data_IF_859973222798
#
_entry.id   IF_859973222798
#
_cell.length_a   1.000
_cell.length_b   1.000
_cell.length_c   1.000
_cell.angle_alpha   90.00
_cell.angle_beta   90.00
_cell.angle_gamma   90.00
#
_symmetry.space_group_name_H-M   'P 1'
#
loop_
_entity.id
_entity.type
_entity.pdbx_description
1 polymer ?
#
# COMPACT_ATOMS: atom_id res chain seq x y z
N UNK A 1 -24.52 4.27 -2.89
CA UNK A 1 -23.25 3.85 -3.23
C UNK A 1 -22.38 4.69 -2.84
N UNK A 2 -21.57 4.30 -1.68
CA UNK A 2 -20.94 5.08 -0.79
C UNK A 2 -19.67 5.97 -1.45
N UNK A 3 -19.42 6.95 -1.54
CA UNK A 3 -18.60 7.67 -2.38
C UNK A 3 -17.11 7.58 -1.39
N UNK A 4 -16.48 6.23 -1.44
CA UNK A 4 -15.16 6.35 -0.81
C UNK A 4 -13.84 7.46 -1.03
N UNK A 5 -13.76 8.70 -0.30
CA UNK A 5 -13.03 9.84 -0.60
C UNK A 5 -11.56 9.01 -1.47
N UNK A 6 -10.87 9.64 -2.56
CA UNK A 6 -9.90 9.18 -3.24
C UNK A 6 -8.76 8.41 -2.66
N UNK A 7 -8.71 8.93 -1.70
CA UNK A 7 -7.56 9.08 -0.82
C UNK A 7 -7.83 7.59 0.06
N UNK A 8 -8.88 7.00 0.37
CA UNK A 8 -9.13 5.69 1.03
C UNK A 8 -9.26 4.30 -0.15
N UNK A 9 -9.54 5.26 -1.46
CA UNK A 9 -9.53 3.88 -2.71
C UNK A 9 -7.92 3.77 -2.79
N UNK A 10 -6.70 4.74 -2.76
CA UNK A 10 -5.47 4.51 -2.78
C UNK A 10 -5.22 3.06 -1.38
N UNK A 11 -5.71 3.38 -0.56
CA UNK A 11 -5.05 2.40 0.72
C UNK A 11 -6.05 1.11 0.17
N UNK A 12 -7.23 0.98 0.20
CA UNK A 12 -7.62 -0.64 -0.48
C UNK A 12 -6.38 -1.00 -1.45
N UNK A 13 -5.78 -0.46 -2.35
CA UNK A 13 -5.29 -0.69 -3.37
C UNK A 13 -3.83 -1.14 -3.02
N UNK A 14 -3.37 -0.70 -1.97
CA UNK A 14 -2.20 -0.86 -1.35
C UNK A 14 -1.61 -2.07 -1.40
N UNK A 15 -2.35 -3.49 -0.77
CA UNK A 15 -2.12 -4.45 -0.51
C UNK A 15 -1.95 -5.42 -1.81
N UNK A 16 -2.44 -5.13 -2.91
CA UNK A 16 -2.46 -5.26 -4.30
C UNK A 16 -1.09 -4.92 -5.06
N UNK A 17 -0.70 -3.53 -4.97
CA UNK A 17 0.51 -3.03 -5.31
C UNK A 17 1.82 -3.58 -4.39
N UNK A 18 1.53 -3.99 -3.31
CA UNK A 18 2.18 -5.02 -2.50
C UNK A 18 2.90 -5.86 -3.37
N UNK A 19 1.72 -7.00 -3.79
CA UNK A 19 1.77 -7.73 -4.25
C UNK A 19 2.44 -7.97 -5.47
N UNK A 20 2.22 -7.02 -5.94
CA UNK A 20 2.54 -6.39 -7.42
C UNK A 20 4.38 -6.42 -7.49
N UNK A 21 4.46 -5.60 -6.34
CA UNK A 21 6.12 -5.31 -6.28
C UNK A 21 6.61 -6.64 -6.07
N UNK A 22 6.31 -7.61 -5.43
CA UNK A 22 6.73 -8.65 -4.66
C UNK A 22 6.99 -9.60 -5.99
N UNK A 23 5.72 -9.95 -6.74
CA UNK A 23 6.35 -10.76 -7.98
C UNK A 23 7.34 -10.03 -9.47
N UNK A 24 7.28 -9.03 -9.06
CA UNK A 24 8.53 -7.93 -9.93
C UNK A 24 9.39 -8.18 -9.81
N UNK A 25 9.84 -7.82 -8.16
CA UNK A 25 10.98 -8.34 -7.54
C UNK A 25 11.63 -10.10 -7.47
N UNK A 26 10.42 -10.70 -7.47
CA UNK A 26 10.68 -12.09 -7.97
C UNK A 26 10.78 -12.39 -9.02
N UNK A 27 10.88 -11.97 -10.01
CA UNK A 27 10.63 -12.59 -11.81
C UNK A 27 12.05 -10.82 -12.12
N UNK A 28 12.53 -10.36 -11.66
CA UNK A 28 13.73 -9.93 -11.73
C UNK A 28 14.99 -10.54 -11.12
N UNK A 29 14.84 -11.33 -9.92
CA UNK A 29 15.66 -12.20 -9.27
C UNK A 29 15.49 -13.50 -10.00
N UNK A 30 14.46 -14.14 -10.35
CA UNK A 30 14.93 -15.05 -11.26
C UNK A 30 15.44 -15.02 -12.51
N UNK A 31 14.97 -14.20 -13.50
CA UNK A 31 16.04 -14.03 -14.93
C UNK A 31 17.05 -13.92 -14.29
N UNK A 32 17.77 -12.78 -13.17
CA UNK A 32 19.21 -12.53 -13.22
C UNK A 32 19.93 -13.62 -12.76
N UNK A 33 18.89 -14.48 -11.72
CA UNK A 33 20.17 -15.65 -11.55
C UNK A 33 20.15 -16.86 -12.92
N UNK A 34 19.11 -17.29 -13.50
CA UNK A 34 18.78 -17.79 -14.88
C UNK A 34 19.88 -17.85 -15.91
N UNK A 35 20.59 -16.01 -15.82
CA UNK A 35 21.24 -16.09 -17.09
C UNK A 35 22.82 -16.02 -16.30
N UNK A 36 23.26 -15.52 -14.96
CA UNK A 36 24.22 -16.32 -14.25
C UNK A 36 24.60 -17.31 -14.00
N UNK A 37 23.34 -18.01 -14.19
CA UNK A 37 23.40 -19.71 -14.02
C UNK A 37 24.11 -20.41 -15.23
N UNK A 38 24.09 -19.35 -16.34
CA UNK A 38 23.93 -19.93 -17.74
C UNK A 38 22.93 -20.67 -17.87
N UNK A 39 21.99 -20.91 -17.36
CA UNK A 39 20.77 -21.53 -17.89
C UNK A 39 19.59 -20.65 -18.56
N UNK A 40 19.70 -20.05 -18.99
CA UNK A 40 19.46 -18.90 -20.18
C UNK A 40 20.05 -17.90 -20.51
N UNK A 41 20.30 -18.02 -22.02
CA UNK A 41 21.07 -16.94 -22.85
C UNK A 41 20.96 -15.86 -22.87
N UNK A 42 21.72 -14.48 -22.55
CA UNK A 42 20.59 -13.24 -22.41
C UNK A 42 20.08 -12.43 -23.81
N UNK A 43 20.17 -13.64 -24.51
CA UNK A 43 20.11 -12.84 -25.87
C UNK A 43 18.34 -13.54 -26.30
N UNK A 44 18.16 -14.33 -25.57
CA UNK A 44 16.61 -14.86 -25.56
C UNK A 44 15.62 -13.60 -24.79
N UNK A 45 16.20 -12.81 -24.31
CA UNK A 45 15.64 -11.50 -23.91
C UNK A 45 15.17 -9.89 -24.63
N UNK A 46 14.62 -9.50 -24.40
CA UNK A 46 14.48 -8.46 -24.77
C UNK A 46 15.40 -7.62 -24.67
N UNK A 47 16.31 -6.28 -24.73
CA UNK A 47 17.54 -6.06 -24.81
C UNK A 47 17.09 -4.64 -23.44
N UNK A 48 15.84 -4.58 -23.41
CA UNK A 48 15.45 -3.64 -22.52
C UNK A 48 14.83 -4.28 -21.16
N UNK A 49 14.34 -5.31 -21.28
CA UNK A 49 14.02 -6.17 -20.23
C UNK A 49 14.45 -5.58 -19.16
N UNK A 50 15.74 -5.60 -18.64
CA UNK A 50 16.16 -5.14 -16.97
C UNK A 50 15.66 -3.51 -16.78
N UNK A 51 15.61 -2.62 -17.80
CA UNK A 51 15.23 -1.41 -17.77
C UNK A 51 13.33 -1.42 -17.44
N UNK A 52 12.88 -2.09 -17.92
CA UNK A 52 11.43 -2.08 -18.14
C UNK A 52 10.87 -2.59 -16.87
N UNK A 53 11.44 -3.69 -16.37
CA UNK A 53 11.33 -4.49 -14.80
C UNK A 53 11.65 -3.17 -14.38
N UNK A 54 12.97 -2.45 -13.86
CA UNK A 54 13.09 -1.51 -13.06
C UNK A 54 12.12 -0.59 -12.75
N UNK A 55 12.11 -0.19 -14.12
CA UNK A 55 10.58 1.14 -14.01
C UNK A 55 9.58 0.89 -13.56
N UNK A 56 8.86 -0.31 -13.88
CA UNK A 56 7.76 -0.95 -12.96
C UNK A 56 7.93 -1.33 -11.12
N UNK A 57 8.87 -1.26 -11.29
CA UNK A 57 8.86 -1.38 -9.95
C UNK A 57 9.17 -0.19 -8.81
N UNK A 58 10.49 0.57 -9.82
CA UNK A 58 10.26 2.13 -8.69
C UNK A 58 8.81 2.75 -9.28
N UNK A 59 8.16 2.52 -10.30
CA UNK A 59 6.66 3.46 -10.27
C UNK A 59 5.56 2.58 -9.10
N UNK A 60 5.44 1.06 -8.54
CA UNK A 60 5.13 0.33 -7.50
C UNK A 60 5.35 1.05 -6.26
N UNK A 61 6.87 1.31 -6.08
CA UNK A 61 7.48 1.97 -4.82
C UNK A 61 7.20 3.36 -4.50
N UNK A 62 6.78 4.01 -5.61
CA UNK A 62 5.96 5.48 -5.76
C UNK A 62 5.01 5.43 -5.32
N UNK A 63 4.21 4.82 -5.93
CA UNK A 63 2.59 4.48 -5.18
C UNK A 63 2.18 4.21 -3.66
N UNK A 64 2.88 3.22 -3.70
CA UNK A 64 2.89 3.00 -1.84
C UNK A 64 3.80 3.81 -1.38
N UNK A 65 5.24 4.65 -1.60
CA UNK A 65 5.26 5.65 -0.91
C UNK A 65 4.57 6.71 -1.06
N UNK A 66 3.50 6.71 -2.01
CA UNK A 66 2.34 8.27 -2.29
C UNK A 66 1.62 7.65 -1.16
N UNK A 67 0.93 6.26 -1.01
CA UNK A 67 -0.14 6.10 -0.15
C UNK A 67 0.22 5.81 1.44
N UNK A 68 1.36 5.89 1.48
CA UNK A 68 1.84 5.77 3.11
C UNK A 68 2.63 7.80 3.44
N UNK A 69 2.38 8.28 2.55
CA UNK A 69 2.43 9.51 2.74
C UNK A 69 1.27 10.33 3.35
N UNK A 70 -0.08 9.56 2.70
CA UNK A 70 -1.10 10.28 3.41
C UNK A 70 -1.37 10.02 4.70
N UNK A 71 -0.83 8.98 5.32
CA UNK A 71 -1.00 8.95 6.41
C UNK A 71 -0.01 10.35 7.39
N UNK A 72 1.26 11.09 7.18
CA UNK A 72 1.69 12.20 7.26
C UNK A 72 0.77 13.54 7.12
N UNK A 73 0.09 13.20 6.64
CA UNK A 73 -1.10 14.59 6.64
C UNK A 73 -2.11 14.48 8.01
N UNK A 74 -2.02 13.92 8.84
CA UNK A 74 -3.29 13.61 9.91
C UNK A 74 -2.41 14.68 10.71
N UNK A 75 -3.00 15.65 11.93
CA UNK A 75 -2.49 15.87 12.30
C UNK A 75 -1.89 15.27 13.59
N UNK A 76 -1.19 15.80 14.53
CA UNK A 76 -0.64 15.02 15.70
C UNK A 76 -2.09 15.41 16.84
N UNK A 77 -2.91 15.17 16.76
CA UNK A 77 -3.75 15.52 17.91
C UNK A 77 -4.58 13.70 18.27
N UNK A 78 -5.23 13.53 19.39
CA UNK A 78 -5.48 12.08 20.30
C UNK A 78 -6.80 11.32 19.50
N UNK A 79 -7.69 12.37 18.50
CA UNK A 79 -8.34 11.95 17.25
C UNK A 79 -7.56 10.93 16.28
N UNK A 80 -6.78 11.86 15.94
CA UNK A 80 -6.07 11.52 14.77
C UNK A 80 -4.75 10.89 14.82
N UNK A 81 -4.59 10.46 15.81
CA UNK A 81 -3.71 9.52 15.93
C UNK A 81 -4.21 7.98 15.95
N UNK A 82 -5.51 8.02 15.95
CA UNK A 82 -6.27 7.04 16.45
C UNK A 82 -6.78 6.39 14.57
N UNK A 83 -6.83 7.51 13.97
CA UNK A 83 -6.87 7.46 12.37
C UNK A 83 -5.85 6.97 11.25
N UNK A 84 -4.52 7.24 11.89
CA UNK A 84 -3.19 6.89 11.67
C UNK A 84 -2.99 4.97 12.09
N UNK A 85 -3.32 5.27 13.13
CA UNK A 85 -3.01 3.60 13.62
C UNK A 85 -4.02 2.77 13.04
N UNK A 86 -5.79 2.95 12.56
CA UNK A 86 -6.71 2.22 12.52
C UNK A 86 -5.70 2.37 10.61
N UNK A 87 -5.78 3.25 10.08
CA UNK A 87 -5.29 2.94 8.12
C UNK A 87 -3.96 2.13 8.23
N UNK A 88 -3.04 2.38 9.25
CA UNK A 88 -1.86 1.35 8.97
C UNK A 88 -1.99 -0.11 8.99
N UNK A 89 -2.59 -0.19 10.37
CA UNK A 89 -3.13 -1.43 10.89
C UNK A 89 -3.83 -2.70 9.61
N UNK A 90 -5.77 -1.38 9.62
CA UNK A 90 -5.75 -2.51 8.30
C UNK A 90 -5.52 -2.45 7.34
N UNK A 91 -4.76 -1.65 6.51
CA UNK A 91 -5.11 -1.37 5.02
C UNK A 91 -3.16 -1.50 4.68
N UNK A 92 -1.94 -1.19 5.44
CA UNK A 92 -0.56 -1.55 5.05
C UNK A 92 -0.75 -2.64 5.48
N UNK A 93 -0.56 -2.90 7.25
CA UNK A 93 -0.20 -4.26 7.64
C UNK A 93 -1.13 -5.74 7.03
N UNK A 94 -2.92 -5.11 6.95
CA UNK A 94 -3.44 -6.08 6.40
C UNK A 94 -4.20 -6.91 7.37
N UNK A 95 -4.29 -6.22 8.75
CA UNK A 95 -5.34 -6.57 8.97
C UNK A 95 -6.87 -7.11 9.16
N UNK A 96 -7.17 -7.49 10.08
CA UNK A 96 -9.20 -7.49 9.82
C UNK A 96 -9.48 -6.37 10.91
N UNK A 97 -10.87 -6.15 10.46
CA UNK A 97 -11.33 -4.75 11.42
C UNK A 97 -11.18 -5.49 12.71
N UNK A 98 -11.65 -7.12 13.03
CA UNK A 98 -11.34 -7.60 14.35
C UNK A 98 -10.21 -7.28 14.85
N UNK A 99 -8.72 -7.77 14.05
CA UNK A 99 -7.65 -7.96 14.75
C UNK A 99 -7.04 -6.47 15.00
N UNK A 100 -7.42 -5.41 13.94
CA UNK A 100 -7.39 -4.11 14.37
C UNK A 100 -8.04 -3.39 15.52
N UNK A 101 -9.10 -3.89 15.85
CA UNK A 101 -9.83 -3.22 17.09
C UNK A 101 -8.79 -3.78 18.28
N UNK A 102 -8.88 -5.55 17.95
CA UNK A 102 -8.23 -5.67 19.37
C UNK A 102 -6.44 -4.74 19.62
N UNK A 103 -5.93 -4.90 18.18
CA UNK A 103 -4.36 -4.11 18.27
C UNK A 103 -4.79 -2.90 18.89
N UNK A 104 -6.01 -1.75 18.85
CA UNK A 104 -5.95 -0.57 18.72
C UNK A 104 -7.02 -0.84 20.36
N UNK A 105 -7.40 -1.75 21.33
CA UNK A 105 -8.13 -1.71 22.56
C UNK A 105 -9.29 -0.87 22.34
N UNK A 106 -9.79 -1.27 21.35
CA UNK A 106 -10.97 -0.46 21.11
C UNK A 106 -12.37 -1.84 20.88
N UNK A 107 -13.79 -1.16 20.97
CA UNK A 107 -15.13 -1.97 20.33
C UNK A 107 -14.22 -1.85 19.38
N UNK A 108 -15.35 -2.83 18.16
CA UNK A 108 -15.56 -2.26 16.69
C UNK A 108 -16.62 -1.14 16.02
N UNK A 109 -17.39 -1.38 17.44
CA UNK A 109 -18.59 -0.01 17.19
C UNK A 109 -17.47 1.46 16.87
N UNK A 110 -16.81 1.80 17.65
CA UNK A 110 -15.02 2.35 18.48
C UNK A 110 -14.73 2.72 17.06
N UNK A 111 -13.90 1.34 16.37
CA UNK A 111 -13.32 1.08 15.24
C UNK A 111 -14.56 1.82 13.72
N UNK A 112 -15.47 1.67 13.80
CA UNK A 112 -16.42 2.38 12.17
C UNK A 112 -16.07 3.46 12.91
N UNK A 113 -16.05 4.57 14.25
CA UNK A 113 -16.25 5.73 13.80
C UNK A 113 -14.74 6.72 13.73
N UNK A 114 -14.01 5.46 13.98
CA UNK A 114 -12.55 5.83 14.00
C UNK A 114 -12.60 5.92 12.16
N UNK A 115 -12.76 5.21 11.73
CA UNK A 115 -12.65 5.24 9.69
C UNK A 115 -13.50 6.01 9.41
N UNK A 116 -15.06 6.60 9.97
CA UNK A 116 -15.81 7.28 9.47
C UNK A 116 -14.96 8.42 9.75
N UNK A 117 -14.00 9.13 10.69
CA UNK A 117 -13.46 10.15 10.93
C UNK A 117 -12.27 10.12 10.20
N UNK A 118 -11.60 9.20 9.56
CA UNK A 118 -10.42 9.31 8.83
C UNK A 118 -11.26 9.46 6.84
N UNK A 119 -12.62 8.98 7.03
CA UNK A 119 -13.51 9.34 5.88
C UNK A 119 -13.20 11.21 5.94
N UNK A 120 -14.04 11.68 7.15
CA UNK A 120 -14.28 13.35 6.75
C UNK A 120 -13.24 13.74 6.86
N UNK A 121 -11.86 13.62 7.64
CA UNK A 121 -10.99 14.12 7.07
C UNK A 121 -10.27 14.31 5.86
N UNK A 122 -10.24 13.06 4.78
CA UNK A 122 -10.07 13.33 3.39
C UNK A 122 -10.63 13.77 2.85
N UNK A 123 -12.05 13.88 3.09
CA UNK A 123 -13.19 14.29 2.37
C UNK A 123 -13.18 16.31 2.41
N UNK A 124 -12.87 16.56 3.92
CA UNK A 124 -12.08 18.16 3.82
C UNK A 124 -10.68 18.27 3.17
N UNK A 125 -10.08 17.47 2.96
CA UNK A 125 -8.49 17.63 2.29
C UNK A 125 -8.86 17.90 0.75
N UNK A 126 -10.07 17.18 -0.16
CA UNK A 126 -10.29 17.52 -1.48
C UNK A 126 -11.34 18.73 -1.61
N UNK A 127 -11.97 19.33 -0.65
CA UNK A 127 -12.68 20.78 -0.73
C UNK A 127 -11.76 21.88 -0.71
#
# INVERSE_FOLDING_TARGET
MYNYSKYLSRFDNYRWQLRALSAKETEYRKINSDINSGVTARDVFDPDWKKTLQSEIEALKAELAKTEHLLTLFPDTSEYIQCRLFLRLHYIIGCSMTETASEMDVSLTTLRRIRDRCVDFFDKLDS
#
